data_IF_565431608315
#
_entry.id   IF_565431608315
#
_cell.length_a   1.000
_cell.length_b   1.000
_cell.length_c   1.000
_cell.angle_alpha   90.00
_cell.angle_beta   90.00
_cell.angle_gamma   90.00
#
_symmetry.space_group_name_H-M   'P 1'
#
loop_
_entity.id
_entity.type
_entity.pdbx_description
1 polymer ?
2 non-polymer ?
3 non-polymer ?
4 water ?
#
# COMPACT_ATOMS: atom_id res chain seq x y z
N UNK A 8 12.25 -21.63 1.24
CA UNK A 8 13.39 -21.10 2.04
C UNK A 8 14.51 -20.38 1.27
N UNK A 9 14.10 -19.36 0.50
CA UNK A 9 15.04 -18.55 -0.29
C UNK A 9 15.59 -17.40 0.56
N UNK A 10 16.58 -16.69 0.02
CA UNK A 10 17.24 -15.60 0.70
C UNK A 10 16.45 -14.27 0.56
N UNK A 11 16.71 -13.42 1.53
CA UNK A 11 16.22 -12.06 1.66
C UNK A 11 16.51 -11.26 0.40
N UNK A 12 17.66 -11.46 -0.25
CA UNK A 12 17.99 -10.76 -1.48
C UNK A 12 17.11 -11.40 -2.53
N UNK A 13 16.83 -12.72 -2.47
CA UNK A 13 15.93 -13.17 -3.55
C UNK A 13 14.57 -12.45 -3.51
N UNK A 14 13.98 -12.46 -2.31
CA UNK A 14 12.69 -11.87 -1.99
C UNK A 14 12.60 -10.40 -2.34
N UNK A 15 13.65 -9.64 -2.04
CA UNK A 15 13.63 -8.20 -2.37
C UNK A 15 13.80 -8.03 -3.90
N UNK A 16 14.55 -8.94 -4.52
CA UNK A 16 14.72 -8.87 -6.00
C UNK A 16 13.39 -9.22 -6.58
N UNK A 17 12.68 -10.28 -6.16
CA UNK A 17 11.32 -10.47 -6.68
C UNK A 17 10.38 -9.29 -6.46
N UNK A 18 10.47 -8.64 -5.28
CA UNK A 18 9.61 -7.44 -5.08
C UNK A 18 9.88 -6.33 -6.09
N UNK A 19 11.14 -6.00 -6.31
CA UNK A 19 11.50 -4.94 -7.28
C UNK A 19 10.94 -5.32 -8.64
N UNK A 20 11.14 -6.54 -9.10
CA UNK A 20 10.62 -6.98 -10.40
C UNK A 20 9.10 -6.98 -10.45
N UNK A 21 8.43 -7.18 -9.29
CA UNK A 21 6.97 -7.22 -9.32
C UNK A 21 6.33 -5.83 -9.36
N UNK A 22 7.07 -4.77 -9.13
CA UNK A 22 6.49 -3.43 -9.15
C UNK A 22 5.66 -3.12 -10.39
N UNK A 23 4.40 -2.80 -10.22
CA UNK A 23 3.50 -2.39 -11.28
C UNK A 23 4.07 -1.22 -12.09
N UNK A 24 3.61 -1.11 -13.32
CA UNK A 24 3.98 0.00 -14.20
C UNK A 24 3.33 1.28 -13.64
N UNK A 25 4.07 2.38 -13.67
CA UNK A 25 3.53 3.66 -13.17
C UNK A 25 2.35 4.05 -14.06
N UNK A 26 1.15 4.26 -13.54
CA UNK A 26 -0.05 4.58 -14.29
C UNK A 26 -0.16 6.08 -14.60
N UNK A 27 -0.08 6.43 -15.88
CA UNK A 27 -0.17 7.80 -16.31
C UNK A 27 -1.61 8.22 -16.60
N UNK A 28 -1.96 9.30 -15.94
CA UNK A 28 -3.27 9.93 -16.09
C UNK A 28 -2.87 11.41 -16.10
N UNK A 29 -3.73 12.18 -16.73
CA UNK A 29 -3.54 13.61 -16.86
C UNK A 29 -4.72 14.32 -16.21
N UNK A 30 -4.42 15.57 -15.85
CA UNK A 30 -5.49 16.36 -15.25
C UNK A 30 -6.42 16.61 -16.44
N UNK A 31 -7.69 16.70 -16.14
CA UNK A 31 -8.75 16.98 -17.10
C UNK A 31 -8.50 18.30 -17.82
N UNK A 32 -7.64 19.16 -17.29
CA UNK A 32 -7.17 20.43 -17.74
C UNK A 32 -8.24 21.51 -17.74
N UNK A 33 -9.39 21.20 -17.18
CA UNK A 33 -10.56 22.05 -17.07
C UNK A 33 -11.08 21.84 -15.66
N UNK A 34 -10.51 22.58 -14.73
CA UNK A 34 -10.82 22.53 -13.32
C UNK A 34 -12.27 22.25 -12.97
N UNK A 35 -12.47 21.32 -12.04
CA UNK A 35 -13.81 20.97 -11.58
C UNK A 35 -13.71 20.79 -10.06
N UNK A 36 -14.87 20.79 -9.44
CA UNK A 36 -14.98 20.67 -7.99
C UNK A 36 -15.01 19.22 -7.53
N UNK A 37 -16.22 18.76 -7.22
CA UNK A 37 -16.44 17.40 -6.77
C UNK A 37 -16.51 16.45 -7.95
N UNK A 38 -17.10 16.94 -9.04
CA UNK A 38 -17.28 16.14 -10.23
C UNK A 38 -16.04 15.55 -10.89
N UNK A 39 -15.22 16.38 -11.52
CA UNK A 39 -14.06 15.90 -12.24
C UNK A 39 -12.88 15.48 -11.39
N UNK A 40 -12.67 16.07 -10.23
CA UNK A 40 -11.53 15.63 -9.42
C UNK A 40 -11.67 14.15 -9.11
N UNK A 41 -12.79 13.75 -8.50
CA UNK A 41 -13.05 12.37 -8.13
C UNK A 41 -13.13 11.44 -9.34
N UNK A 42 -13.69 11.94 -10.42
CA UNK A 42 -13.85 11.19 -11.66
C UNK A 42 -12.47 10.71 -12.14
N UNK A 43 -11.49 11.59 -12.19
CA UNK A 43 -10.13 11.26 -12.60
C UNK A 43 -9.56 10.28 -11.56
N UNK A 44 -9.69 10.59 -10.29
CA UNK A 44 -9.23 9.76 -9.20
C UNK A 44 -9.80 8.36 -9.33
N UNK A 45 -11.09 8.23 -9.61
CA UNK A 45 -11.70 6.92 -9.75
C UNK A 45 -11.09 6.18 -10.93
N UNK A 46 -10.74 6.85 -12.02
CA UNK A 46 -10.20 6.14 -13.18
C UNK A 46 -8.77 5.70 -12.90
N UNK A 47 -8.11 6.55 -12.12
CA UNK A 47 -6.72 6.22 -11.75
C UNK A 47 -6.69 4.96 -10.89
N UNK A 48 -7.48 4.92 -9.84
CA UNK A 48 -7.56 3.80 -8.94
C UNK A 48 -7.88 2.54 -9.67
N UNK A 49 -8.92 2.58 -10.51
CA UNK A 49 -9.32 1.41 -11.28
C UNK A 49 -8.19 0.90 -12.14
N UNK A 50 -7.39 1.77 -12.77
CA UNK A 50 -6.28 1.21 -13.55
C UNK A 50 -5.28 0.54 -12.60
N UNK A 51 -4.96 1.20 -11.48
CA UNK A 51 -4.02 0.70 -10.49
C UNK A 51 -4.49 -0.60 -9.89
N UNK A 52 -5.78 -0.78 -9.62
CA UNK A 52 -6.28 -2.02 -9.06
C UNK A 52 -6.08 -3.17 -10.05
N UNK A 53 -6.16 -2.91 -11.36
CA UNK A 53 -5.92 -4.01 -12.31
C UNK A 53 -4.47 -4.40 -12.07
N UNK A 54 -3.48 -3.54 -12.10
CA UNK A 54 -2.12 -3.96 -11.86
C UNK A 54 -1.90 -4.48 -10.45
N UNK A 55 -2.72 -4.09 -9.44
CA UNK A 55 -2.48 -4.59 -8.09
C UNK A 55 -2.68 -6.08 -7.99
N UNK A 56 -3.58 -6.67 -8.75
CA UNK A 56 -3.76 -8.12 -8.60
C UNK A 56 -2.60 -8.81 -9.25
N UNK A 57 -2.06 -8.20 -10.33
CA UNK A 57 -0.92 -8.88 -10.99
C UNK A 57 0.27 -8.79 -10.03
N UNK A 58 0.42 -7.64 -9.36
CA UNK A 58 1.56 -7.56 -8.43
C UNK A 58 1.36 -8.53 -7.27
N UNK A 59 0.14 -8.64 -6.71
CA UNK A 59 -0.07 -9.49 -5.53
C UNK A 59 0.31 -10.91 -5.80
N UNK A 60 -0.05 -11.37 -7.02
CA UNK A 60 0.32 -12.73 -7.43
C UNK A 60 1.79 -13.02 -7.47
N UNK A 61 2.65 -12.03 -7.54
CA UNK A 61 4.09 -12.21 -7.56
C UNK A 61 4.67 -12.10 -6.17
N UNK A 62 3.90 -11.78 -5.12
CA UNK A 62 4.55 -11.71 -3.80
C UNK A 62 4.85 -13.12 -3.34
N UNK A 63 6.04 -13.45 -2.94
CA UNK A 63 6.42 -14.80 -2.56
C UNK A 63 5.45 -15.34 -1.57
N UNK A 64 4.97 -16.55 -1.82
CA UNK A 64 4.02 -17.30 -1.07
C UNK A 64 2.59 -16.91 -1.35
N UNK A 65 2.25 -15.75 -1.89
CA UNK A 65 0.82 -15.38 -2.02
C UNK A 65 -0.05 -16.38 -2.79
N UNK A 66 0.45 -16.91 -3.91
CA UNK A 66 -0.28 -17.86 -4.71
C UNK A 66 -0.26 -19.23 -4.07
N UNK A 67 0.49 -19.44 -2.98
CA UNK A 67 0.38 -20.75 -2.33
C UNK A 67 -0.68 -20.71 -1.23
N UNK A 68 -1.36 -19.58 -1.09
CA UNK A 68 -2.47 -19.39 -0.17
C UNK A 68 -3.71 -19.89 -0.97
N UNK A 69 -4.74 -20.26 -0.25
CA UNK A 69 -5.97 -20.68 -0.90
C UNK A 69 -6.49 -19.43 -1.58
N UNK A 70 -7.32 -19.57 -2.60
CA UNK A 70 -7.94 -18.46 -3.31
C UNK A 70 -8.84 -17.69 -2.39
N UNK A 71 -9.45 -18.35 -1.40
CA UNK A 71 -10.33 -17.66 -0.45
C UNK A 71 -9.45 -16.67 0.36
N UNK A 72 -8.24 -17.13 0.77
CA UNK A 72 -7.40 -16.18 1.52
C UNK A 72 -6.97 -15.06 0.61
N UNK A 73 -6.48 -15.37 -0.61
CA UNK A 73 -6.05 -14.36 -1.56
C UNK A 73 -7.10 -13.30 -1.79
N UNK A 74 -8.33 -13.77 -2.06
CA UNK A 74 -9.42 -12.80 -2.29
C UNK A 74 -9.58 -11.98 -1.01
N UNK A 75 -9.73 -12.54 0.18
CA UNK A 75 -9.93 -11.66 1.34
C UNK A 75 -8.79 -10.70 1.62
N UNK A 76 -7.54 -11.12 1.41
CA UNK A 76 -6.46 -10.16 1.66
C UNK A 76 -6.60 -8.94 0.76
N UNK A 77 -6.76 -9.17 -0.53
CA UNK A 77 -6.91 -8.06 -1.46
C UNK A 77 -8.13 -7.20 -1.19
N UNK A 78 -9.29 -7.76 -0.88
CA UNK A 78 -10.48 -7.00 -0.53
C UNK A 78 -10.26 -6.12 0.67
N UNK A 79 -9.46 -6.49 1.70
CA UNK A 79 -9.27 -5.51 2.78
C UNK A 79 -8.03 -4.63 2.66
N UNK A 80 -7.00 -4.82 1.85
CA UNK A 80 -5.88 -3.90 1.88
C UNK A 80 -5.66 -3.08 0.61
N UNK A 81 -6.55 -3.22 -0.39
CA UNK A 81 -6.35 -2.45 -1.63
C UNK A 81 -6.20 -0.98 -1.38
N UNK A 82 -7.02 -0.28 -0.59
CA UNK A 82 -6.86 1.15 -0.35
C UNK A 82 -5.56 1.45 0.39
N UNK A 83 -5.18 0.66 1.39
CA UNK A 83 -3.87 0.86 2.02
C UNK A 83 -2.74 0.78 0.98
N UNK A 84 -2.83 -0.22 0.08
CA UNK A 84 -1.82 -0.41 -0.96
C UNK A 84 -1.80 0.79 -1.87
N UNK A 85 -2.94 1.27 -2.33
CA UNK A 85 -3.00 2.48 -3.13
C UNK A 85 -2.38 3.66 -2.39
N UNK A 86 -2.78 3.81 -1.10
CA UNK A 86 -2.27 4.93 -0.33
C UNK A 86 -0.78 4.95 -0.12
N UNK A 87 -0.25 3.75 0.17
CA UNK A 87 1.22 3.75 0.42
C UNK A 87 1.90 4.04 -0.92
N UNK A 88 1.41 3.62 -2.09
CA UNK A 88 2.16 4.01 -3.32
C UNK A 88 2.09 5.53 -3.53
N UNK A 89 0.96 6.14 -3.23
CA UNK A 89 0.77 7.59 -3.38
C UNK A 89 1.75 8.30 -2.45
N UNK A 90 1.84 7.77 -1.20
CA UNK A 90 2.79 8.34 -0.26
C UNK A 90 4.21 8.28 -0.78
N UNK A 91 4.66 7.13 -1.27
CA UNK A 91 5.99 7.00 -1.80
C UNK A 91 6.23 7.95 -3.00
N UNK A 92 5.21 8.11 -3.86
CA UNK A 92 5.36 8.96 -5.03
C UNK A 92 5.51 10.43 -4.61
N UNK A 93 4.78 10.84 -3.56
CA UNK A 93 4.80 12.17 -3.03
C UNK A 93 5.88 12.50 -2.03
N UNK A 94 6.59 11.45 -1.58
CA UNK A 94 7.60 11.68 -0.58
C UNK A 94 8.51 12.86 -0.79
N UNK A 95 9.05 13.11 -1.99
CA UNK A 95 10.05 14.17 -2.16
C UNK A 95 9.42 15.48 -2.58
N UNK A 96 8.12 15.63 -2.35
CA UNK A 96 7.33 16.79 -2.70
C UNK A 96 6.37 17.30 -1.62
N UNK A 97 6.94 17.95 -0.61
CA UNK A 97 6.19 18.53 0.47
C UNK A 97 5.02 19.32 -0.07
N UNK A 98 3.89 19.15 0.60
CA UNK A 98 2.67 19.82 0.24
C UNK A 98 1.85 19.29 -0.90
N UNK A 99 2.38 18.34 -1.67
CA UNK A 99 1.53 17.86 -2.80
C UNK A 99 1.30 16.38 -2.78
N UNK A 100 0.30 15.83 -3.39
CA UNK A 100 -0.03 14.42 -3.50
C UNK A 100 0.13 14.07 -4.98
N UNK A 101 1.21 13.33 -5.29
CA UNK A 101 1.46 12.97 -6.66
C UNK A 101 0.66 11.72 -7.00
N UNK A 102 -0.61 11.86 -7.38
CA UNK A 102 -1.38 10.67 -7.70
C UNK A 102 -0.89 10.00 -8.99
N UNK A 103 -0.24 10.70 -9.88
CA UNK A 103 0.29 10.26 -11.15
C UNK A 103 1.17 11.41 -11.61
N UNK A 104 2.19 11.15 -12.39
CA UNK A 104 3.15 12.15 -12.83
C UNK A 104 2.52 13.38 -13.46
N UNK A 105 1.36 13.20 -14.08
CA UNK A 105 0.65 14.33 -14.67
C UNK A 105 -0.70 14.47 -13.97
N UNK A 106 -0.63 14.46 -12.64
CA UNK A 106 -1.81 14.60 -11.78
C UNK A 106 -1.26 14.82 -10.37
N UNK A 107 -0.81 16.05 -10.17
CA UNK A 107 -0.19 16.51 -8.95
C UNK A 107 -1.08 17.55 -8.28
N UNK A 108 -1.74 17.12 -7.22
CA UNK A 108 -2.63 17.99 -6.49
C UNK A 108 -2.02 18.62 -5.27
N UNK A 109 -2.18 19.94 -5.14
CA UNK A 109 -1.62 20.62 -3.99
C UNK A 109 -2.60 20.46 -2.82
N UNK A 110 -2.09 20.64 -1.61
CA UNK A 110 -2.91 20.49 -0.43
C UNK A 110 -4.26 21.20 -0.48
N UNK A 111 -4.29 22.49 -0.78
CA UNK A 111 -5.53 23.24 -0.84
C UNK A 111 -6.47 22.87 -1.96
N UNK A 112 -6.15 22.05 -2.94
CA UNK A 112 -7.08 21.70 -4.01
C UNK A 112 -8.07 20.62 -3.57
N UNK A 113 -7.90 20.13 -2.34
CA UNK A 113 -8.74 19.12 -1.73
C UNK A 113 -10.00 19.72 -1.11
N UNK A 114 -10.11 21.05 -1.18
CA UNK A 114 -11.26 21.79 -0.70
C UNK A 114 -12.41 21.63 -1.68
N UNK A 115 -12.09 21.22 -2.89
CA UNK A 115 -13.10 20.99 -3.91
C UNK A 115 -13.98 19.81 -3.58
N UNK A 116 -13.48 18.71 -3.02
CA UNK A 116 -14.35 17.57 -2.71
C UNK A 116 -14.95 17.63 -1.32
N UNK A 117 -15.96 16.82 -1.02
CA UNK A 117 -16.67 16.80 0.24
C UNK A 117 -15.95 16.38 1.50
N UNK A 118 -15.10 17.26 2.03
CA UNK A 118 -14.38 16.98 3.27
C UNK A 118 -13.29 15.93 3.03
N UNK A 119 -12.41 16.24 2.08
CA UNK A 119 -11.33 15.34 1.74
C UNK A 119 -9.99 15.95 2.14
N UNK A 120 -10.04 17.19 2.62
CA UNK A 120 -8.84 17.93 3.03
C UNK A 120 -8.20 17.37 4.29
N UNK A 121 -9.04 16.86 5.20
CA UNK A 121 -8.50 16.29 6.43
C UNK A 121 -7.94 14.92 6.07
N UNK A 122 -8.53 14.25 5.08
CA UNK A 122 -7.99 12.97 4.64
C UNK A 122 -6.67 13.25 3.87
N UNK A 123 -6.62 14.32 3.09
CA UNK A 123 -5.43 14.72 2.36
C UNK A 123 -4.33 15.12 3.34
N UNK A 124 -4.71 15.67 4.49
CA UNK A 124 -3.70 16.06 5.47
C UNK A 124 -3.12 14.84 6.16
N UNK A 125 -3.97 13.83 6.39
CA UNK A 125 -3.47 12.58 7.01
C UNK A 125 -2.38 12.00 6.08
N UNK A 126 -2.72 11.96 4.79
CA UNK A 126 -1.83 11.44 3.76
C UNK A 126 -0.56 12.24 3.63
N UNK A 127 -0.69 13.56 3.79
CA UNK A 127 0.55 14.36 3.70
C UNK A 127 1.38 14.17 4.95
N UNK A 128 0.72 14.06 6.11
CA UNK A 128 1.56 13.87 7.33
C UNK A 128 2.24 12.49 7.25
N UNK A 129 1.48 11.41 6.92
CA UNK A 129 2.16 10.11 6.83
C UNK A 129 3.29 10.22 5.83
N UNK A 130 3.05 10.84 4.67
CA UNK A 130 4.13 11.06 3.72
C UNK A 130 5.26 11.83 4.37
N UNK A 131 5.00 12.91 5.17
CA UNK A 131 6.14 13.58 5.81
C UNK A 131 6.88 12.67 6.78
N UNK A 132 6.18 11.73 7.47
CA UNK A 132 6.96 10.84 8.40
C UNK A 132 7.96 10.01 7.61
N UNK A 133 7.49 9.51 6.45
CA UNK A 133 8.34 8.74 5.55
C UNK A 133 9.54 9.55 5.07
N UNK A 134 9.24 10.81 4.72
CA UNK A 134 10.35 11.69 4.26
C UNK A 134 11.31 11.91 5.42
N UNK A 135 10.73 12.19 6.59
CA UNK A 135 11.61 12.41 7.75
C UNK A 135 12.46 11.18 7.99
N UNK A 136 11.88 9.95 7.82
CA UNK A 136 12.72 8.81 8.09
C UNK A 136 13.65 8.55 6.92
N UNK A 137 13.48 9.28 5.82
CA UNK A 137 14.30 9.03 4.64
C UNK A 137 14.04 7.60 4.19
N UNK A 138 12.84 7.14 4.02
CA UNK A 138 12.43 5.82 3.58
C UNK A 138 13.16 5.48 2.28
N UNK A 139 13.88 4.36 2.23
CA UNK A 139 14.56 3.92 1.01
C UNK A 139 13.61 3.01 0.20
N UNK A 140 13.80 2.96 -1.12
CA UNK A 140 12.99 2.26 -2.07
C UNK A 140 12.79 0.78 -1.70
N UNK A 141 13.83 0.06 -1.33
CA UNK A 141 13.88 -1.28 -0.90
C UNK A 141 13.07 -1.42 0.43
N UNK A 142 13.12 -0.47 1.31
CA UNK A 142 12.35 -0.57 2.56
C UNK A 142 10.87 -0.45 2.21
N UNK A 143 10.61 0.52 1.34
CA UNK A 143 9.25 0.70 0.88
C UNK A 143 8.67 -0.58 0.27
N UNK A 144 9.45 -1.34 -0.48
CA UNK A 144 9.00 -2.56 -1.12
C UNK A 144 8.57 -3.61 -0.07
N UNK A 145 9.35 -3.72 0.98
CA UNK A 145 9.01 -4.65 2.03
C UNK A 145 7.74 -4.19 2.74
N UNK A 146 7.68 -2.90 3.01
CA UNK A 146 6.48 -2.38 3.73
C UNK A 146 5.21 -2.59 2.94
N UNK A 147 5.22 -2.37 1.62
CA UNK A 147 4.01 -2.59 0.84
C UNK A 147 3.61 -4.07 0.79
N UNK A 148 4.60 -4.97 0.72
CA UNK A 148 4.29 -6.41 0.69
C UNK A 148 3.72 -6.82 2.07
N UNK A 149 4.25 -6.21 3.15
CA UNK A 149 3.75 -6.48 4.47
C UNK A 149 2.31 -5.98 4.63
N UNK A 150 1.93 -4.86 4.03
CA UNK A 150 0.54 -4.38 4.09
C UNK A 150 -0.35 -5.46 3.47
N UNK A 151 -0.03 -6.07 2.34
CA UNK A 151 -0.88 -7.09 1.74
C UNK A 151 -0.94 -8.31 2.66
N UNK A 152 0.20 -8.82 3.15
CA UNK A 152 0.15 -10.04 3.93
C UNK A 152 -0.37 -9.87 5.34
N UNK A 153 -0.34 -8.71 5.99
CA UNK A 153 -0.81 -8.51 7.33
C UNK A 153 -2.24 -7.93 7.29
N UNK A 154 -2.91 -7.99 6.15
CA UNK A 154 -4.26 -7.55 5.98
C UNK A 154 -5.20 -8.33 6.84
N UNK A 155 -6.28 -7.72 7.28
CA UNK A 155 -7.27 -8.43 8.06
C UNK A 155 -8.22 -9.19 7.15
N UNK A 156 -8.54 -10.45 7.34
CA UNK A 156 -9.49 -11.07 6.39
C UNK A 156 -10.90 -10.99 6.98
N UNK A 157 -11.89 -10.81 6.16
CA UNK A 157 -13.27 -10.77 6.58
C UNK A 157 -14.23 -11.26 5.53
N UNK A 158 -15.29 -11.94 5.91
CA UNK A 158 -15.55 -12.36 7.27
C UNK A 158 -14.55 -13.45 7.68
N UNK A 159 -14.54 -13.86 8.93
CA UNK A 159 -13.70 -14.80 9.59
C UNK A 159 -14.17 -16.23 9.53
N UNK A 160 -13.26 -17.18 9.45
CA UNK A 160 -13.62 -18.59 9.37
C UNK A 160 -13.66 -19.06 10.81
N UNK A 161 -13.71 -20.36 11.04
CA UNK A 161 -13.74 -20.76 12.42
C UNK A 161 -12.38 -20.40 13.00
N UNK A 162 -12.37 -20.45 14.33
CA UNK A 162 -11.14 -20.15 15.05
C UNK A 162 -10.07 -21.11 14.55
N UNK A 163 -10.31 -22.38 14.34
CA UNK A 163 -9.40 -23.37 13.84
C UNK A 163 -8.96 -23.10 12.38
N UNK A 164 -9.88 -22.78 11.51
CA UNK A 164 -9.51 -22.48 10.12
C UNK A 164 -8.63 -21.23 10.08
N UNK A 165 -8.96 -20.22 10.83
CA UNK A 165 -8.28 -18.96 10.92
C UNK A 165 -6.85 -19.20 11.42
N UNK A 166 -6.71 -20.09 12.38
CA UNK A 166 -5.39 -20.32 12.93
C UNK A 166 -4.49 -20.87 11.84
N UNK A 167 -5.01 -21.75 10.99
CA UNK A 167 -4.22 -22.34 9.92
C UNK A 167 -3.84 -21.21 8.95
N UNK A 168 -4.77 -20.35 8.63
CA UNK A 168 -4.44 -19.28 7.72
C UNK A 168 -3.33 -18.36 8.34
N UNK A 169 -3.45 -18.07 9.61
CA UNK A 169 -2.54 -17.19 10.33
C UNK A 169 -1.15 -17.78 10.33
N UNK A 170 -1.04 -19.07 10.63
CA UNK A 170 0.29 -19.70 10.66
C UNK A 170 1.05 -19.47 9.35
N UNK A 171 0.35 -19.75 8.27
CA UNK A 171 0.88 -19.58 6.93
C UNK A 171 1.25 -18.12 6.63
N UNK A 172 0.34 -17.20 6.89
CA UNK A 172 0.57 -15.78 6.65
C UNK A 172 1.72 -15.32 7.53
N UNK A 173 1.85 -15.80 8.75
CA UNK A 173 2.91 -15.45 9.66
C UNK A 173 4.22 -15.95 9.05
N UNK A 174 4.28 -17.14 8.52
CA UNK A 174 5.48 -17.63 7.88
C UNK A 174 5.85 -16.71 6.73
N UNK A 175 4.95 -16.22 5.91
CA UNK A 175 5.26 -15.32 4.85
C UNK A 175 5.66 -13.92 5.31
N UNK A 176 5.06 -13.42 6.38
CA UNK A 176 5.42 -12.12 6.91
C UNK A 176 6.83 -12.24 7.48
N UNK A 177 7.21 -13.35 8.10
CA UNK A 177 8.58 -13.50 8.64
C UNK A 177 9.66 -13.43 7.56
N UNK A 178 9.40 -13.96 6.36
CA UNK A 178 10.31 -13.91 5.24
C UNK A 178 10.40 -12.42 4.88
N UNK A 179 9.31 -11.67 4.79
CA UNK A 179 9.43 -10.25 4.48
C UNK A 179 10.14 -9.47 5.55
N UNK A 180 9.98 -9.75 6.81
CA UNK A 180 10.70 -9.11 7.91
C UNK A 180 12.20 -9.38 7.78
N UNK A 181 12.56 -10.65 7.47
CA UNK A 181 13.94 -11.00 7.30
C UNK A 181 14.56 -10.14 6.19
N UNK A 182 13.84 -9.96 5.08
CA UNK A 182 14.32 -9.13 4.00
C UNK A 182 14.40 -7.67 4.44
N UNK A 183 13.40 -7.16 5.19
CA UNK A 183 13.52 -5.76 5.60
C UNK A 183 14.70 -5.59 6.57
N UNK A 184 14.95 -6.51 7.49
CA UNK A 184 16.04 -6.48 8.45
C UNK A 184 17.35 -6.40 7.70
N UNK A 185 17.42 -7.20 6.66
CA UNK A 185 18.59 -7.28 5.78
C UNK A 185 18.74 -5.95 5.06
N UNK A 186 17.69 -5.40 4.47
CA UNK A 186 17.78 -4.11 3.84
C UNK A 186 18.27 -3.06 4.85
N UNK A 187 17.70 -3.10 6.08
CA UNK A 187 18.12 -2.12 7.06
C UNK A 187 19.58 -2.31 7.44
N UNK A 188 20.06 -3.54 7.60
CA UNK A 188 21.43 -3.76 8.00
C UNK A 188 22.42 -3.24 6.96
N UNK A 189 22.06 -3.05 5.70
CA UNK A 189 22.99 -2.54 4.69
C UNK A 189 23.32 -1.06 4.86
N UNK A 190 22.65 -0.32 5.72
CA UNK A 190 22.91 1.09 5.91
C UNK A 190 24.09 1.27 6.88
N UNK A 191 24.41 0.19 7.58
CA UNK A 191 25.50 0.15 8.52
C UNK A 191 25.26 0.87 9.84
N UNK A 192 24.00 1.08 10.21
CA UNK A 192 23.76 1.81 11.47
C UNK A 192 23.96 0.80 12.57
N UNK A 193 23.97 1.27 13.82
CA UNK A 193 24.16 0.28 14.87
C UNK A 193 22.93 -0.61 15.04
N UNK A 194 23.21 -1.65 15.79
CA UNK A 194 22.26 -2.66 16.16
C UNK A 194 21.04 -1.95 16.79
N UNK A 195 21.20 -1.09 17.77
CA UNK A 195 20.15 -0.36 18.43
C UNK A 195 19.31 0.47 17.42
N UNK A 196 20.00 1.15 16.52
CA UNK A 196 19.37 1.96 15.50
C UNK A 196 18.62 1.08 14.50
N UNK A 197 19.08 -0.09 14.20
CA UNK A 197 18.42 -1.02 13.30
C UNK A 197 17.08 -1.47 13.90
N UNK A 198 17.01 -1.74 15.20
CA UNK A 198 15.72 -2.13 15.75
C UNK A 198 14.74 -0.95 15.75
N UNK A 199 15.27 0.21 16.12
CA UNK A 199 14.43 1.42 16.17
C UNK A 199 13.91 1.68 14.75
N UNK A 200 14.72 1.51 13.71
CA UNK A 200 14.28 1.77 12.35
C UNK A 200 13.25 0.71 11.94
N UNK A 201 13.48 -0.55 12.32
CA UNK A 201 12.48 -1.58 11.99
C UNK A 201 11.12 -1.16 12.58
N UNK A 202 11.20 -0.76 13.84
CA UNK A 202 10.01 -0.34 14.60
C UNK A 202 9.40 0.92 14.05
N UNK A 203 10.16 1.94 13.65
CA UNK A 203 9.60 3.15 13.10
C UNK A 203 8.75 2.80 11.84
N UNK A 204 9.33 1.98 10.95
CA UNK A 204 8.58 1.63 9.75
C UNK A 204 7.35 0.79 10.07
N UNK A 205 7.44 -0.23 10.91
CA UNK A 205 6.31 -1.05 11.25
C UNK A 205 5.21 -0.23 11.94
N UNK A 206 5.54 0.69 12.81
CA UNK A 206 4.49 1.51 13.47
C UNK A 206 3.70 2.38 12.49
N UNK A 207 4.28 2.78 11.37
CA UNK A 207 3.47 3.55 10.42
C UNK A 207 2.47 2.63 9.75
N UNK A 208 2.60 1.30 9.85
CA UNK A 208 1.61 0.45 9.25
C UNK A 208 0.23 0.73 9.89
N UNK A 209 0.19 1.01 11.19
CA UNK A 209 -1.06 1.23 11.86
C UNK A 209 -1.62 2.55 11.36
N UNK A 210 -0.78 3.51 10.99
CA UNK A 210 -1.27 4.79 10.48
C UNK A 210 -1.88 4.63 9.07
N UNK A 211 -1.28 3.81 8.23
CA UNK A 211 -1.75 3.52 6.88
C UNK A 211 -3.10 2.83 7.00
N UNK A 212 -3.34 1.93 7.93
CA UNK A 212 -4.54 1.19 8.18
C UNK A 212 -5.68 2.16 8.57
N UNK A 213 -5.30 3.05 9.50
CA UNK A 213 -6.21 4.07 10.01
C UNK A 213 -6.64 5.00 8.86
N UNK A 214 -5.69 5.54 8.10
CA UNK A 214 -6.09 6.41 6.99
C UNK A 214 -6.97 5.67 5.99
N UNK A 215 -6.69 4.44 5.65
CA UNK A 215 -7.46 3.64 4.74
C UNK A 215 -8.92 3.52 5.23
N UNK A 216 -9.03 3.19 6.53
CA UNK A 216 -10.33 3.03 7.13
C UNK A 216 -11.18 4.33 6.95
N UNK A 217 -10.59 5.48 7.16
CA UNK A 217 -11.21 6.80 7.03
C UNK A 217 -11.60 7.07 5.59
N UNK A 218 -10.63 6.87 4.70
CA UNK A 218 -10.77 7.03 3.27
C UNK A 218 -11.94 6.16 2.81
N UNK A 219 -12.00 4.91 3.25
CA UNK A 219 -13.10 4.06 2.81
C UNK A 219 -14.45 4.60 3.30
N UNK A 220 -14.49 5.05 4.56
CA UNK A 220 -15.75 5.57 5.09
C UNK A 220 -16.16 6.87 4.38
N UNK A 221 -15.16 7.68 4.06
CA UNK A 221 -15.30 8.93 3.37
C UNK A 221 -15.81 8.68 1.94
N UNK A 222 -15.28 7.70 1.23
CA UNK A 222 -15.73 7.42 -0.12
C UNK A 222 -17.18 6.91 -0.06
N UNK A 223 -17.48 6.04 0.87
CA UNK A 223 -18.78 5.42 1.04
C UNK A 223 -19.87 6.37 1.50
N UNK A 224 -19.52 7.52 2.06
CA UNK A 224 -20.50 8.50 2.52
C UNK A 224 -20.87 9.47 1.41
N UNK A 225 -20.15 9.35 0.30
CA UNK A 225 -20.35 10.20 -0.88
C UNK A 225 -20.86 9.35 -2.05
N UNK A 226 -21.05 8.07 -1.73
CA UNK A 226 -21.53 7.08 -2.69
C UNK A 226 -22.14 5.90 -1.93
N UNK A 235 -15.78 -8.46 -7.65
CA UNK A 235 -16.29 -9.82 -7.73
C UNK A 235 -15.72 -10.57 -8.93
N UNK A 236 -14.73 -9.98 -9.59
CA UNK A 236 -14.06 -10.56 -10.75
C UNK A 236 -12.59 -10.76 -10.38
N UNK A 237 -12.34 -10.69 -9.08
CA UNK A 237 -11.03 -10.85 -8.48
C UNK A 237 -10.42 -12.18 -8.89
N UNK A 238 -11.21 -13.25 -8.78
CA UNK A 238 -10.81 -14.60 -9.14
C UNK A 238 -10.48 -14.75 -10.63
N UNK A 239 -11.24 -14.03 -11.46
CA UNK A 239 -11.05 -14.05 -12.90
C UNK A 239 -9.68 -13.46 -13.24
N UNK A 240 -9.31 -12.40 -12.55
CA UNK A 240 -8.02 -11.77 -12.75
C UNK A 240 -6.94 -12.54 -11.98
N UNK A 241 -7.33 -13.22 -10.90
CA UNK A 241 -6.42 -13.99 -10.08
C UNK A 241 -5.99 -15.31 -10.73
N UNK A 242 -6.90 -16.10 -11.29
CA UNK A 242 -6.52 -17.36 -11.90
C UNK A 242 -5.83 -17.22 -13.25
N UNK A 243 -6.09 -16.14 -13.99
CA UNK A 243 -5.46 -15.96 -15.30
C UNK A 243 -3.95 -16.12 -15.22
X LIG B 1 7.32 7.21 13.68
X LIG B 1 7.35 7.34 14.92
X LIG B 1 7.72 8.06 12.87
X LIG B 1 6.77 5.91 13.06
X LIG C 1 -6.43 6.92 -5.94
X LIG C 1 -5.22 6.42 -6.43
X LIG C 1 -4.13 6.34 -5.56
X LIG C 1 -2.94 5.87 -6.04
X LIG C 1 -4.28 6.72 -4.21
X LIG C 1 -5.46 7.19 -3.74
X LIG C 1 -5.90 7.70 -2.20
X LIG C 1 -7.51 8.08 -2.50
X LIG C 1 -8.45 8.61 -1.49
X LIG C 1 -8.19 9.75 -0.79
X LIG C 1 -9.07 10.27 0.16
X LIG C 1 -10.26 9.60 0.41
X LIG C 1 -11.15 10.10 1.35
X LIG C 1 -10.54 8.44 -0.28
X LIG C 1 -9.65 7.95 -1.22
X LIG C 1 -6.57 7.30 -4.61
X LIG C 1 -7.75 7.80 -3.88
X LIG C 1 -8.99 8.05 -4.46
X LIG C 1 -9.34 9.23 -4.63
X LIG C 1 -9.89 6.96 -4.86
X LIG C 1 -11.06 7.23 -5.56
X LIG C 1 -11.97 6.23 -5.98
X LIG C 1 -11.63 4.93 -5.63
X LIG C 1 -10.47 4.67 -4.92
X LIG C 1 -9.61 5.65 -4.54
X LIG C 1 -12.33 3.75 -5.89
X LIG C 1 -12.99 3.69 -7.14
X LIG C 1 -14.03 2.57 -6.99
X LIG C 1 -13.65 1.21 -7.39
X LIG C 1 -14.94 0.47 -7.56
X LIG C 1 -14.73 -0.97 -8.04
X LIG C 1 -13.88 -1.73 -7.01
X LIG C 1 -12.57 -0.95 -6.81
X LIG C 1 -12.85 0.50 -6.38
#
# INVERSE_FOLDING_TARGET
VKELLLSTLSPEQLVLTLLEAEPPNVLVSRPSMPFTEASMMMSLTKLADKELVHMIGWAKKIPGFVELSLLDQVRLLESCWMEVLMVGLMWRSIDHPGKLIFAPDLVLDRDEGKCVEGILEIFDMLLATTSRFRELKLQHKEYLCVKAMILLNSSMYPLASANQEAESSRKLTHLLNAVTDALVWVIAKSGISSQQQSVRLANLLMLLSHVRHISNKGMEHLLSMKCKNVVPVYDLLLEMLNAHLTRGYKSSISG
ACT C O OXT CH3
RAL C1 C2 C3 O3 C4 C5 S6 C7 C8 C9 C10 C11 O11 C12 C13 C14 C15 C16 O16 C17 C18 C19 C20 C21 C22 O23 C24 C25 N26 C27 C28 C29 C30 C31
#
